data_IF_212240882414
#
_entry.id   IF_212240882414
#
_cell.length_a   1.000
_cell.length_b   1.000
_cell.length_c   1.000
_cell.angle_alpha   90.00
_cell.angle_beta   90.00
_cell.angle_gamma   90.00
#
_symmetry.space_group_name_H-M   'P 1'
#
loop_
_entity.id
_entity.type
_entity.pdbx_description
1 polymer ?
#
# COMPACT_ATOMS: atom_id res chain seq x y z
N UNK A 1 14.73 -0.07 -13.12
CA UNK A 1 14.80 -1.03 -11.59
C UNK A 1 13.45 -0.29 -11.13
N UNK A 2 12.47 -1.05 -10.67
CA UNK A 2 11.30 -0.27 -10.26
C UNK A 2 11.39 0.26 -8.94
N UNK A 3 10.40 1.18 -8.10
CA UNK A 3 11.09 2.02 -6.75
C UNK A 3 10.75 0.94 -5.94
N UNK A 4 10.01 0.03 -6.20
CA UNK A 4 10.01 -1.16 -4.58
C UNK A 4 11.40 -2.23 -4.83
N UNK A 5 11.93 -2.15 -5.92
CA UNK A 5 13.39 -3.23 -6.32
C UNK A 5 14.73 -2.28 -5.22
N UNK A 6 14.33 -0.88 -5.84
CA UNK A 6 15.82 -0.20 -5.50
C UNK A 6 15.32 0.19 -3.57
N UNK A 7 13.77 0.35 -3.27
CA UNK A 7 13.88 0.36 -1.93
C UNK A 7 14.65 -0.79 -1.35
N UNK A 8 14.12 -1.83 -1.73
CA UNK A 8 14.45 -3.07 -0.82
C UNK A 8 16.55 -3.47 -1.07
N UNK A 9 16.87 -2.88 -2.09
CA UNK A 9 17.68 -2.91 -2.46
C UNK A 9 18.82 -2.06 -1.12
N UNK A 10 18.13 -0.66 -0.72
CA UNK A 10 18.65 0.29 0.40
C UNK A 10 18.53 -0.05 1.64
N UNK A 11 17.66 -1.02 1.91
CA UNK A 11 17.31 -1.13 3.27
C UNK A 11 17.47 -2.67 3.40
N UNK A 12 18.62 -2.61 4.27
CA UNK A 12 19.35 -4.22 4.26
C UNK A 12 18.80 -4.88 5.71
N UNK A 13 18.33 -4.25 6.80
CA UNK A 13 17.95 -4.39 8.13
C UNK A 13 16.32 -5.09 8.28
N UNK A 14 16.35 -6.67 7.91
CA UNK A 14 14.93 -6.88 7.97
C UNK A 14 14.09 -6.68 9.08
N UNK A 15 14.73 -6.07 9.94
CA UNK A 15 13.63 -6.05 11.41
C UNK A 15 13.58 -4.68 11.69
N UNK A 16 14.18 -3.88 10.62
CA UNK A 16 13.69 -2.29 10.74
C UNK A 16 11.96 -2.08 11.12
N UNK A 17 11.95 -1.04 11.58
CA UNK A 17 10.60 -0.44 11.43
C UNK A 17 10.27 0.63 10.80
N UNK A 18 9.42 0.13 9.51
CA UNK A 18 9.17 0.99 8.45
C UNK A 18 8.16 1.51 8.69
N UNK A 19 7.66 2.43 8.35
CA UNK A 19 6.23 3.08 8.57
C UNK A 19 5.89 3.72 6.66
N UNK A 20 4.68 2.80 6.03
CA UNK A 20 4.13 3.06 4.80
C UNK A 20 2.96 4.06 4.84
N UNK A 21 3.39 5.57 3.90
CA UNK A 21 2.06 5.85 4.25
C UNK A 21 0.74 6.01 3.04
N UNK A 22 -0.39 5.34 2.80
CA UNK A 22 -0.77 5.28 1.82
C UNK A 22 -0.32 4.03 1.18
N UNK A 23 -0.02 2.63 1.21
CA UNK A 23 0.09 1.93 0.68
C UNK A 23 -0.76 1.28 -0.66
N UNK A 24 -2.28 1.89 -0.52
CA UNK A 24 -3.77 1.48 -1.37
C UNK A 24 -3.04 -0.20 -1.89
N UNK A 25 -2.82 -0.21 -2.92
CA UNK A 25 -2.88 -1.64 -3.44
C UNK A 25 -1.51 -2.18 -4.04
N UNK A 26 -0.56 -1.53 -4.02
CA UNK A 26 0.88 -1.93 -4.42
C UNK A 26 1.80 -1.25 -3.56
N UNK A 27 1.82 -1.55 -2.04
CA UNK A 27 2.74 -1.19 -1.27
C UNK A 27 4.38 -1.55 -1.45
N UNK A 28 5.01 0.02 -0.97
CA UNK A 28 6.43 0.08 -1.64
C UNK A 28 6.85 -1.35 -0.63
N UNK A 29 6.81 -1.60 1.05
CA UNK A 29 7.08 -2.40 1.73
C UNK A 29 6.39 -3.61 1.71
N UNK A 30 6.95 -4.84 1.35
CA UNK A 30 6.71 -5.65 1.43
C UNK A 30 6.82 -6.75 3.03
N UNK A 31 5.80 -6.53 3.57
CA UNK A 31 5.57 -6.88 4.93
C UNK A 31 6.22 -8.51 5.50
N UNK A 32 6.19 -9.25 4.37
CA UNK A 32 6.98 -11.10 4.27
C UNK A 32 8.76 -10.45 4.25
N UNK A 33 9.23 -9.38 3.83
CA UNK A 33 10.63 -9.45 4.05
C UNK A 33 10.89 -8.09 5.36
N UNK A 34 9.97 -7.49 5.77
CA UNK A 34 9.94 -6.65 6.46
C UNK A 34 8.73 -6.37 7.52
N UNK A 35 8.62 -7.79 8.71
CA UNK A 35 7.93 -8.08 9.48
C UNK A 35 7.41 -6.88 10.38
N UNK A 36 8.51 -5.85 10.68
CA UNK A 36 8.24 -4.74 11.72
C UNK A 36 7.26 -3.58 10.92
N UNK A 37 7.15 -3.59 9.61
CA UNK A 37 6.79 -2.52 8.93
C UNK A 37 5.27 -2.45 9.00
N UNK A 38 4.50 -1.21 8.86
CA UNK A 38 3.81 -0.64 9.30
C UNK A 38 2.87 -0.03 7.90
N UNK A 39 1.72 0.06 7.57
CA UNK A 39 1.07 0.60 6.32
C UNK A 39 -0.06 1.75 7.30
N UNK A 40 -0.09 2.60 6.89
CA UNK A 40 -1.31 3.33 7.69
C UNK A 40 -1.70 4.73 6.52
N UNK A 41 -2.56 4.88 7.12
CA UNK A 41 -3.46 6.34 5.98
C UNK A 41 -4.20 6.94 7.06
N UNK A 42 -4.77 8.16 6.83
CA UNK A 42 -5.42 8.90 7.12
C UNK A 42 -7.40 8.16 7.21
N UNK A 43 -7.64 7.14 6.46
CA UNK A 43 -8.90 6.29 6.20
C UNK A 43 -8.19 4.87 6.95
N UNK A 44 -8.80 4.40 7.61
CA UNK A 44 -8.82 2.93 7.59
C UNK A 44 -9.35 2.15 6.34
N UNK A 45 -8.94 0.35 6.87
CA UNK A 45 -9.23 -0.22 5.37
C UNK A 45 -10.67 -0.58 4.33
N UNK A 46 -11.64 -0.22 5.66
CA UNK A 46 -13.00 -0.36 5.17
C UNK A 46 -13.29 1.20 4.59
N UNK A 47 -12.45 2.26 5.19
CA UNK A 47 -13.23 3.78 4.43
C UNK A 47 -12.60 3.71 3.25
N UNK A 48 -11.04 3.10 2.64
CA UNK A 48 -10.64 3.25 2.16
C UNK A 48 -11.48 2.63 0.65
N UNK A 49 -11.76 1.27 1.18
CA UNK A 49 -12.69 0.68 0.18
C UNK A 49 -13.79 0.98 -0.46
N UNK A 50 -14.48 1.77 0.67
CA UNK A 50 -15.61 2.24 0.40
C UNK A 50 -15.40 3.89 -0.69
N UNK A 51 -14.44 4.18 -0.63
CA UNK A 51 -13.83 5.46 -1.52
C UNK A 51 -13.97 4.99 -2.69
N UNK A 52 -12.95 4.30 -2.72
CA UNK A 52 -12.89 3.40 -4.23
C UNK A 52 -13.80 3.09 -5.28
N UNK A 53 -15.12 2.44 -4.10
CA UNK A 53 -15.80 1.51 -4.62
C UNK A 53 -16.93 2.85 -5.01
N UNK A 54 -16.97 3.55 -4.53
CA UNK A 54 -18.12 4.79 -4.52
C UNK A 54 -17.36 5.55 -5.99
N UNK A 55 -16.34 5.75 -5.80
CA UNK A 55 -15.75 6.34 -7.27
C UNK A 55 -15.72 5.63 -8.73
N UNK A 56 -16.00 4.69 -8.22
CA UNK A 56 -15.20 3.33 -9.62
C UNK A 56 -15.72 4.29 -10.74
N UNK A 57 -16.57 4.55 -11.37
CA UNK A 57 -16.88 5.31 -12.58
C UNK A 57 -16.42 6.41 -12.80
N UNK A 58 -15.63 7.31 -11.80
CA UNK A 58 -15.19 8.65 -11.86
C UNK A 58 -13.19 8.25 -12.23
N UNK A 59 -13.07 6.66 -11.90
CA UNK A 59 -11.75 5.92 -12.24
C UNK A 59 -11.81 5.51 -13.34
N UNK A 60 -12.62 5.69 -14.44
CA UNK A 60 -12.87 4.53 -15.35
C UNK A 60 -12.09 4.73 -16.31
N UNK A 61 -10.62 6.27 -16.36
CA UNK A 61 -10.03 6.55 -17.77
C UNK A 61 -8.62 6.24 -16.99
N UNK A 62 -8.32 5.69 -16.39
CA UNK A 62 -6.81 6.05 -15.79
C UNK A 62 -5.91 4.66 -14.73
N UNK A 63 -6.56 4.28 -13.76
CA UNK A 63 -6.38 3.64 -12.97
C UNK A 63 -7.26 3.40 -12.02
N UNK A 64 -7.95 2.21 -12.62
CA UNK A 64 -9.00 1.63 -11.48
C UNK A 64 -8.26 0.84 -10.59
N UNK A 65 -8.41 0.82 -9.21
CA UNK A 65 -7.79 0.44 -8.11
C UNK A 65 -8.81 -0.89 -7.59
N UNK A 66 -8.06 -2.17 -7.95
CA UNK A 66 -8.54 -3.17 -7.58
C UNK A 66 -9.12 -3.40 -6.45
N UNK A 67 -10.51 -3.30 -5.54
CA UNK A 67 -10.55 -3.22 -4.33
C UNK A 67 -10.36 -4.21 -3.29
N UNK A 68 -10.07 -5.70 -3.90
CA UNK A 68 -9.77 -6.60 -3.00
C UNK A 68 -8.50 -6.38 -3.10
N UNK A 69 -7.23 -5.58 -3.72
CA UNK A 69 -6.06 -5.67 -3.79
C UNK A 69 -5.65 -4.83 -2.62
N UNK A 70 -6.60 -3.97 -2.29
CA UNK A 70 -5.72 -3.10 -0.88
C UNK A 70 -5.47 -3.45 0.02
N UNK A 71 -4.39 -3.28 0.40
CA UNK A 71 -3.58 -3.80 1.59
C UNK A 71 -4.50 -3.24 2.86
N UNK A 72 -4.27 -4.38 4.03
CA UNK A 72 -4.94 -3.86 5.42
C UNK A 72 -4.26 -2.67 5.76
N UNK A 73 -4.35 -1.40 6.32
CA UNK A 73 -4.21 -0.57 7.09
C UNK A 73 -3.76 -1.39 8.79
N UNK A 74 -2.86 -0.61 9.21
CA UNK A 74 -2.43 -1.70 10.55
C UNK A 74 -3.22 -0.53 11.69
#
# INVERSE_FOLDING_TARGET
MDLRTSFHMHINDKNARILEIGPLNRPLVDKLLYPNAFYCDIRDTMQIKTLYKSNEYLNTTKTSVPIDDIVDID
#
